data_IF_354614828346
#
_entry.id   IF_354614828346
#
_cell.length_a   1.000
_cell.length_b   1.000
_cell.length_c   1.000
_cell.angle_alpha   90.00
_cell.angle_beta   90.00
_cell.angle_gamma   90.00
#
_symmetry.space_group_name_H-M   'P 1'
#
loop_
_entity.id
_entity.type
_entity.pdbx_description
1 polymer ?
#
# COMPACT_ATOMS: atom_id res chain seq x y z
N UNK A 1 -33.31 -30.64 -5.56
CA UNK A 1 -32.60 -29.76 -4.93
C UNK A 1 -32.25 -30.13 -3.59
N UNK A 2 -32.23 -30.72 -2.63
CA UNK A 2 -32.19 -31.22 -1.60
C UNK A 2 -31.85 -30.23 0.07
N UNK A 3 -33.18 -29.29 0.96
CA UNK A 3 -32.58 -28.74 1.81
C UNK A 3 -31.97 -29.39 3.04
N UNK A 4 -31.81 -30.56 3.41
CA UNK A 4 -31.47 -31.69 4.09
C UNK A 4 -30.16 -31.73 4.57
N UNK A 5 -29.22 -31.31 3.78
CA UNK A 5 -27.69 -31.41 4.06
C UNK A 5 -26.95 -29.94 4.16
N UNK A 6 -27.76 -29.03 4.49
CA UNK A 6 -27.16 -27.82 5.47
C UNK A 6 -26.83 -27.97 6.94
N UNK A 7 -25.35 -27.88 7.16
CA UNK A 7 -25.00 -27.82 8.19
C UNK A 7 -24.91 -26.34 9.28
N UNK A 8 -25.39 -25.95 10.80
CA UNK A 8 -24.87 -24.99 10.87
C UNK A 8 -23.31 -24.63 11.37
N UNK A 9 -23.10 -23.71 11.22
CA UNK A 9 -20.93 -23.57 11.56
C UNK A 9 -21.20 -22.90 12.60
N UNK A 10 -20.45 -23.42 13.47
CA UNK A 10 -19.84 -22.44 14.66
C UNK A 10 -18.61 -21.03 14.33
N UNK A 11 -19.03 -20.06 14.79
CA UNK A 11 -18.34 -19.12 14.32
C UNK A 11 -18.12 -18.17 15.71
N UNK A 12 -16.63 -18.19 15.81
CA UNK A 12 -16.18 -16.96 17.07
C UNK A 12 -15.37 -15.47 16.71
N UNK A 13 -15.95 -14.42 17.47
CA UNK A 13 -15.24 -12.95 17.18
C UNK A 13 -14.04 -13.15 17.73
N UNK A 14 -13.21 -12.35 16.89
CA UNK A 14 -12.00 -11.90 17.73
C UNK A 14 -11.57 -10.95 17.08
N UNK A 15 -10.08 -10.74 18.09
CA UNK A 15 -9.79 -8.79 17.52
C UNK A 15 -8.69 -8.54 16.39
N UNK A 16 -9.19 -7.87 15.37
CA UNK A 16 -8.54 -7.83 14.11
C UNK A 16 -7.26 -6.48 14.82
N UNK A 17 -6.31 -6.75 14.61
CA UNK A 17 -5.00 -5.62 14.93
C UNK A 17 -5.10 -5.16 13.31
N UNK A 18 -5.02 -3.74 13.46
CA UNK A 18 -5.11 -2.64 12.35
C UNK A 18 -3.45 -1.64 12.25
N UNK A 19 -2.67 -1.46 11.14
CA UNK A 19 -1.83 -0.36 11.39
C UNK A 19 -2.00 -0.18 9.85
N UNK A 20 -1.75 1.70 10.24
CA UNK A 20 -1.81 2.56 9.33
C UNK A 20 -0.27 2.96 8.89
N UNK A 21 0.04 2.58 7.29
CA UNK A 21 1.59 2.87 6.98
C UNK A 21 1.95 4.79 6.70
N UNK A 22 0.68 4.61 6.26
CA UNK A 22 0.77 6.23 6.07
C UNK A 22 0.87 7.44 6.60
N UNK A 23 0.54 6.77 8.22
CA UNK A 23 0.74 7.76 9.26
C UNK A 23 1.94 8.44 9.09
N UNK A 24 3.76 7.91 8.69
CA UNK A 24 4.47 8.76 9.35
C UNK A 24 5.08 8.91 8.10
N UNK A 25 4.85 8.23 6.95
CA UNK A 25 5.62 8.32 5.29
C UNK A 25 4.36 7.76 4.53
N UNK A 26 4.65 8.32 3.50
CA UNK A 26 3.94 8.29 2.22
C UNK A 26 4.69 6.82 1.53
N UNK A 27 3.90 5.69 1.41
CA UNK A 27 4.32 4.29 1.12
C UNK A 27 3.49 3.84 0.26
N UNK A 28 3.40 2.90 -0.88
CA UNK A 28 2.49 2.22 -1.58
C UNK A 28 1.76 1.50 -1.05
N UNK A 29 2.79 1.08 0.43
CA UNK A 29 1.47 0.29 1.25
C UNK A 29 0.55 1.32 2.18
N UNK A 30 -0.63 0.77 2.44
CA UNK A 30 -1.43 1.71 3.14
C UNK A 30 -1.72 1.65 4.42
N UNK A 31 -2.10 0.48 4.38
CA UNK A 31 -2.95 -0.31 5.25
C UNK A 31 -1.88 -1.85 5.87
N UNK A 32 -2.00 -2.09 7.14
CA UNK A 32 -1.54 -3.53 7.35
C UNK A 32 -2.67 -3.99 8.72
N UNK A 33 -3.09 -5.35 8.53
CA UNK A 33 -3.67 -5.94 9.52
C UNK A 33 -2.82 -7.15 9.99
N UNK A 34 -3.27 -7.66 11.02
CA UNK A 34 -2.77 -9.30 11.75
C UNK A 34 -4.09 -9.96 12.23
N UNK A 35 -4.43 -10.98 11.55
CA UNK A 35 -5.70 -11.52 12.02
C UNK A 35 -4.85 -12.51 12.60
N UNK A 36 -5.41 -12.78 14.12
CA UNK A 36 -5.21 -13.49 15.64
C UNK A 36 -5.57 -15.28 15.35
N UNK A 37 -4.86 -16.26 14.31
CA UNK A 37 -4.79 -17.31 13.82
C UNK A 37 -3.59 -18.03 15.17
N UNK A 38 -3.52 -19.34 14.94
CA UNK A 38 -2.47 -20.37 16.01
C UNK A 38 -1.22 -20.16 14.84
N UNK A 39 0.28 -20.16 15.30
CA UNK A 39 1.04 -20.08 14.95
C UNK A 39 1.70 -21.40 13.81
N UNK A 40 0.54 -22.58 13.93
CA UNK A 40 0.64 -23.62 13.35
C UNK A 40 -0.27 -23.73 11.92
N UNK A 41 -1.58 -22.51 11.60
CA UNK A 41 -1.91 -22.32 10.56
C UNK A 41 -1.04 -21.69 9.46
N UNK A 42 -1.58 -22.05 8.02
CA UNK A 42 -1.37 -21.76 7.59
C UNK A 42 -2.09 -20.91 6.17
N UNK A 43 -2.10 -19.96 6.07
CA UNK A 43 -3.15 -19.26 4.95
C UNK A 43 -2.98 -19.77 3.57
N UNK A 44 -3.88 -20.25 3.08
CA UNK A 44 -3.99 -21.27 1.87
C UNK A 44 -4.59 -20.76 0.44
N UNK A 45 -5.85 -19.84 1.01
CA UNK A 45 -5.94 -18.17 0.25
C UNK A 45 -6.80 -17.44 0.71
N UNK A 46 -7.53 -16.33 -0.51
CA UNK A 46 -7.96 -15.01 0.38
C UNK A 46 -9.17 -14.93 -1.16
N UNK A 47 -10.45 -14.64 -0.60
CA UNK A 47 -11.12 -13.64 -1.29
C UNK A 47 -12.13 -12.96 -1.41
N UNK A 48 -11.95 -11.26 -1.94
CA UNK A 48 -12.96 -10.26 -1.28
C UNK A 48 -14.60 -10.28 -2.47
N UNK A 49 -14.95 -10.48 -1.67
CA UNK A 49 -17.04 -10.28 -1.58
C UNK A 49 -17.67 -9.17 -0.84
N UNK A 50 -17.97 -8.21 -2.28
CA UNK A 50 -18.61 -6.72 -1.80
C UNK A 50 -17.02 -6.22 -0.89
N UNK A 51 -17.29 -5.69 0.22
CA UNK A 51 -16.58 -4.99 1.62
C UNK A 51 -16.09 -5.88 2.42
N UNK A 52 -16.26 -7.37 1.86
CA UNK A 52 -15.96 -8.50 3.29
C UNK A 52 -14.44 -9.25 2.63
N UNK A 53 -13.20 -9.19 3.39
CA UNK A 53 -12.22 -10.03 3.09
C UNK A 53 -12.53 -11.29 3.74
N UNK A 54 -12.42 -12.39 2.80
CA UNK A 54 -12.01 -13.66 3.35
C UNK A 54 -10.74 -14.57 3.14
N UNK A 55 -10.67 -14.79 4.36
CA UNK A 55 -9.22 -15.94 4.81
C UNK A 55 -9.50 -16.94 4.74
N UNK A 56 -9.21 -18.10 3.38
CA UNK A 56 -8.95 -19.80 4.45
C UNK A 56 -7.71 -19.61 4.82
N UNK A 57 -7.32 -20.64 6.01
CA UNK A 57 -6.51 -21.20 6.00
C UNK A 57 -6.48 -22.92 6.66
N UNK A 58 -5.49 -23.62 6.59
CA UNK A 58 -5.35 -24.88 6.80
C UNK A 58 -4.86 -25.17 8.14
N UNK A 59 -4.88 -26.62 8.55
CA UNK A 59 -3.57 -26.73 9.53
C UNK A 59 -3.96 -25.62 11.29
N UNK A 60 -5.46 -25.98 11.42
CA UNK A 60 -6.65 -26.75 11.35
C UNK A 60 -7.29 -26.19 9.65
N UNK A 61 -7.83 -26.69 9.46
CA UNK A 61 -9.00 -25.82 8.57
C UNK A 61 -10.31 -24.66 9.09
N UNK A 62 -9.81 -23.57 8.64
CA UNK A 62 -10.35 -22.37 8.96
C UNK A 62 -10.74 -21.11 8.33
N UNK A 63 -11.90 -20.62 8.34
CA UNK A 63 -12.11 -19.03 7.76
C UNK A 63 -12.13 -17.96 8.59
N UNK A 64 -11.28 -17.09 7.93
CA UNK A 64 -11.60 -15.68 8.98
C UNK A 64 -12.44 -14.79 7.99
N UNK A 65 -13.39 -14.42 8.60
CA UNK A 65 -14.42 -13.50 7.50
C UNK A 65 -14.11 -11.87 8.01
N UNK A 66 -13.75 -11.17 7.37
CA UNK A 66 -13.75 -9.56 7.79
C UNK A 66 -14.55 -8.74 7.08
N UNK A 67 -15.57 -8.58 7.83
CA UNK A 67 -16.69 -7.63 7.28
C UNK A 67 -16.23 -6.41 7.14
N UNK A 68 -16.16 -5.10 6.31
CA UNK A 68 -16.01 -4.10 6.07
C UNK A 68 -14.52 -3.74 6.67
N UNK A 69 -13.85 -4.61 5.72
CA UNK A 69 -12.31 -4.54 5.98
C UNK A 69 -11.79 -3.26 6.47
N UNK A 70 -12.04 -2.01 6.10
CA UNK A 70 -11.43 -1.73 6.16
C UNK A 70 -11.73 -0.11 7.24
N UNK A 71 -13.18 -0.69 8.36
CA UNK A 71 -13.48 -0.06 9.38
C UNK A 71 -13.63 -1.06 10.72
N UNK A 72 -13.38 -2.38 10.56
CA UNK A 72 -13.39 -3.35 11.35
C UNK A 72 -12.37 -3.69 12.24
N UNK A 73 -13.16 -3.70 13.65
CA UNK A 73 -12.00 -4.02 14.67
C UNK A 73 -12.27 -5.30 15.13
N UNK A 74 -12.67 -6.09 14.22
CA UNK A 74 -13.08 -7.58 14.57
C UNK A 74 -13.09 -8.70 13.76
N UNK A 75 -12.64 -9.91 13.54
CA UNK A 75 -12.41 -10.87 12.50
C UNK A 75 -13.63 -12.22 13.02
N UNK A 76 -14.30 -12.88 12.48
CA UNK A 76 -14.93 -13.99 12.31
C UNK A 76 -14.22 -15.70 12.23
N UNK A 77 -13.84 -15.83 12.92
CA UNK A 77 -13.36 -17.09 12.81
C UNK A 77 -14.45 -18.14 12.55
N UNK A 78 -14.34 -19.00 11.54
CA UNK A 78 -15.69 -20.56 11.39
C UNK A 78 -14.49 -21.32 11.39
N UNK A 79 -15.10 -22.67 11.78
CA UNK A 79 -14.48 -23.89 12.22
C UNK A 79 -15.25 -24.44 10.93
N UNK A 80 -14.14 -24.69 9.62
CA UNK A 80 -14.71 -25.61 8.49
C UNK A 80 -14.01 -26.92 8.56
N UNK A 81 -13.43 -27.19 9.60
CA UNK A 81 -12.36 -28.79 9.83
C UNK A 81 -13.49 -29.98 9.58
N UNK A 82 -14.88 -29.72 10.02
CA UNK A 82 -16.40 -30.34 9.93
C UNK A 82 -16.14 -31.18 8.32
N UNK A 83 -16.03 -30.03 7.60
CA UNK A 83 -16.61 -30.49 6.05
C UNK A 83 -15.29 -31.30 5.46
N UNK A 84 -14.61 -31.65 6.07
CA UNK A 84 -13.33 -32.40 5.41
C UNK A 84 -12.84 -33.66 6.56
N UNK A 85 -13.92 -34.23 7.31
CA UNK A 85 -13.73 -35.25 8.24
C UNK A 85 -13.37 -36.60 7.62
N UNK A 86 -13.97 -36.96 6.46
CA UNK A 86 -13.79 -38.15 6.01
C UNK A 86 -11.92 -38.35 5.23
N UNK A 87 -11.22 -37.17 4.96
CA UNK A 87 -10.33 -36.83 4.66
C UNK A 87 -8.94 -37.30 5.46
N UNK A 88 -9.15 -37.27 7.03
CA UNK A 88 -8.43 -37.07 7.55
C UNK A 88 -7.73 -38.37 8.50
N UNK A 89 -8.16 -39.00 8.07
CA UNK A 89 -7.57 -41.02 7.49
C UNK A 89 -6.56 -41.29 6.77
N UNK A 90 -6.01 -39.71 5.79
CA UNK A 90 -5.04 -40.60 5.06
C UNK A 90 -3.56 -40.40 6.00
N UNK A 91 -2.80 -40.75 5.60
CA UNK A 91 -1.64 -40.39 6.44
C UNK A 91 -0.99 -39.03 5.79
N UNK A 92 -0.46 -38.44 6.05
CA UNK A 92 0.11 -37.03 5.71
C UNK A 92 -1.03 -36.51 4.53
N UNK A 93 -2.39 -35.79 5.66
CA UNK A 93 -2.96 -34.98 4.56
C UNK A 93 -2.64 -33.26 4.83
N UNK A 94 -2.41 -32.88 3.53
CA UNK A 94 -1.61 -31.64 3.51
C UNK A 94 -3.43 -31.05 2.48
N UNK A 95 -3.97 -30.39 2.87
CA UNK A 95 -5.79 -29.56 2.40
C UNK A 95 -4.97 -28.81 1.56
N UNK A 96 -5.33 -28.40 0.70
CA UNK A 96 -5.08 -26.78 0.16
C UNK A 96 -6.55 -26.28 -0.36
N UNK A 97 -6.55 -25.41 0.37
CA UNK A 97 -8.14 -24.54 0.08
C UNK A 97 -8.17 -23.33 -1.24
N UNK A 98 -8.87 -23.51 -1.69
CA UNK A 98 -9.52 -22.32 -3.08
C UNK A 98 -10.96 -21.78 -2.92
N UNK A 99 -10.94 -20.38 -2.81
CA UNK A 99 -11.94 -19.50 -2.42
C UNK A 99 -12.53 -19.17 -3.63
N UNK A 100 -13.46 -19.05 -3.89
CA UNK A 100 -14.50 -18.09 -5.36
C UNK A 100 -15.70 -17.63 -4.68
N UNK A 101 -16.08 -16.55 -5.03
CA UNK A 101 -17.24 -15.78 -5.39
C UNK A 101 -18.36 -16.43 -5.94
N UNK A 102 -19.52 -16.73 -5.20
CA UNK A 102 -20.90 -17.54 -6.25
C UNK A 102 -21.96 -16.84 -5.82
N UNK A 103 -22.07 -15.66 -6.83
CA UNK A 103 -23.58 -15.33 -6.70
C UNK A 103 -23.50 -14.77 -5.54
N UNK A 104 -24.73 -13.62 -5.45
CA UNK A 104 -24.35 -12.59 -4.40
C UNK A 104 -24.37 -13.42 -2.92
N UNK A 105 -23.08 -12.68 -1.59
CA UNK A 105 -22.90 -13.39 -0.39
C UNK A 105 -22.27 -14.59 -0.15
N UNK A 106 -22.42 -15.88 -1.69
CA UNK A 106 -22.52 -17.23 -1.50
C UNK A 106 -20.64 -17.18 -1.70
N UNK A 107 -19.76 -18.02 -1.32
CA UNK A 107 -18.65 -18.66 -0.94
C UNK A 107 -18.60 -20.18 -1.85
N UNK A 108 -18.08 -20.39 -2.70
CA UNK A 108 -17.54 -21.53 -3.39
C UNK A 108 -16.26 -21.78 -2.23
N UNK A 109 -15.85 -23.07 -1.79
CA UNK A 109 -14.74 -23.62 -0.74
C UNK A 109 -14.67 -24.77 -1.69
N UNK A 110 -12.86 -25.30 -2.52
CA UNK A 110 -12.61 -26.05 -3.06
C UNK A 110 -11.44 -26.67 -2.29
N UNK A 111 -11.90 -27.70 -1.97
CA UNK A 111 -10.48 -28.76 -1.24
C UNK A 111 -9.65 -29.35 -2.65
N UNK A 112 -8.78 -28.82 -2.77
CA UNK A 112 -7.60 -29.26 -4.30
C UNK A 112 -7.40 -31.04 -4.37
N UNK A 113 -7.09 -31.19 -3.19
CA UNK A 113 -5.99 -32.82 -2.90
C UNK A 113 -7.23 -33.40 -3.04
N UNK A 114 -8.61 -33.85 -2.32
CA UNK A 114 -10.16 -34.55 -2.52
C UNK A 114 -10.28 -34.19 -3.83
N UNK A 115 -10.38 -32.26 -4.33
CA UNK A 115 -11.29 -32.31 -5.45
C UNK A 115 -13.06 -32.00 -4.84
N UNK A 116 -12.90 -31.76 -3.75
CA UNK A 116 -14.30 -31.81 -3.06
C UNK A 116 -14.81 -30.01 -2.86
N UNK A 117 -16.07 -29.79 -3.35
CA UNK A 117 -16.60 -28.31 -3.29
C UNK A 117 -17.65 -28.68 -2.26
N UNK A 118 -17.63 -27.06 -1.36
CA UNK A 118 -18.79 -27.14 -0.56
C UNK A 118 -19.31 -24.99 -0.69
N UNK A 119 -20.41 -25.15 -0.49
CA UNK A 119 -20.77 -23.96 -0.76
C UNK A 119 -21.12 -23.07 0.54
N UNK A 120 -20.73 -21.94 0.82
CA UNK A 120 -20.72 -21.05 1.93
C UNK A 120 -21.63 -20.13 2.07
N UNK A 121 -22.86 -19.86 3.33
CA UNK A 121 -23.40 -18.56 2.58
C UNK A 121 -23.90 -18.40 4.11
N UNK A 122 -24.52 -17.33 4.62
CA UNK A 122 -25.45 -16.32 5.44
C UNK A 122 -27.14 -16.66 5.25
N UNK A 123 -27.97 -16.82 6.12
CA UNK A 123 -28.70 -17.40 6.24
C UNK A 123 -29.39 -17.09 7.62
N UNK A 124 -30.78 -15.70 7.74
CA UNK A 124 -31.07 -15.57 9.20
C UNK A 124 -29.50 -14.94 10.07
N UNK A 125 -28.41 -14.29 9.86
CA UNK A 125 -27.53 -13.99 10.19
C UNK A 125 -26.38 -15.46 11.12
N UNK A 126 -26.83 -16.53 10.34
CA UNK A 126 -25.76 -17.63 10.67
C UNK A 126 -25.17 -18.30 9.51
N UNK A 127 -24.51 -18.72 9.50
CA UNK A 127 -23.48 -19.54 8.48
C UNK A 127 -23.29 -20.86 8.51
N UNK A 128 -23.88 -21.30 7.25
CA UNK A 128 -24.29 -22.37 6.58
C UNK A 128 -23.65 -23.03 5.72
N UNK A 129 -23.28 -24.03 5.64
CA UNK A 129 -21.93 -24.86 4.48
C UNK A 129 -23.21 -25.53 3.99
N UNK A 130 -22.89 -26.37 3.03
CA UNK A 130 -23.64 -27.50 1.60
C UNK A 130 -22.56 -28.02 1.25
N UNK A 131 -22.80 -29.34 0.97
CA UNK A 131 -21.75 -29.77 -0.26
C UNK A 131 -22.33 -30.01 -1.82
N UNK A 132 -21.04 -29.63 -2.71
CA UNK A 132 -21.67 -29.95 -3.51
C UNK A 132 -20.97 -30.73 -4.68
N UNK A 133 -22.12 -31.73 -5.12
CA UNK A 133 -21.50 -32.67 -6.04
C UNK A 133 -21.45 -32.59 -7.17
N UNK A 134 -20.07 -32.81 -7.56
CA UNK A 134 -19.90 -33.10 -9.19
C UNK A 134 -20.18 -34.62 -9.88
N UNK A 135 -20.87 -33.97 -11.32
CA UNK A 135 -20.73 -35.38 -11.89
C UNK A 135 -19.32 -35.70 -12.75
N UNK A 136 -18.34 -34.50 -12.89
CA UNK A 136 -16.88 -34.87 -13.67
C UNK A 136 -16.03 -35.25 -12.78
N UNK A 137 -14.92 -35.70 -13.16
CA UNK A 137 -13.69 -36.44 -12.40
C UNK A 137 -12.56 -35.48 -12.91
N UNK A 138 -13.32 -34.58 -14.09
CA UNK A 138 -12.29 -33.29 -13.98
C UNK A 138 -12.43 -32.12 -13.17
N UNK A 139 -11.58 -31.59 -12.86
CA UNK A 139 -11.52 -30.57 -11.80
C UNK A 139 -12.01 -29.28 -12.26
N UNK A 140 -12.99 -28.60 -11.79
CA UNK A 140 -13.01 -27.27 -12.75
C UNK A 140 -12.06 -26.25 -12.55
N UNK A 141 -11.54 -25.75 -13.12
CA UNK A 141 -9.92 -24.66 -13.17
C UNK A 141 -11.12 -23.57 -12.89
N UNK A 142 -10.51 -23.24 -11.70
CA UNK A 142 -11.83 -21.43 -10.72
C UNK A 142 -10.78 -20.61 -11.47
N UNK A 143 -9.45 -20.56 -12.00
CA UNK A 143 -8.93 -19.14 -12.34
C UNK A 143 -7.99 -19.12 -14.30
N UNK A 144 -7.82 -17.74 -14.04
CA UNK A 144 -6.96 -17.76 -14.84
C UNK A 144 -7.41 -16.89 -16.20
N UNK A 145 -8.20 -15.98 -16.49
CA UNK A 145 -8.30 -15.36 -17.58
C UNK A 145 -8.68 -14.07 -17.02
N UNK A 146 -7.74 -12.72 -16.99
CA UNK A 146 -8.26 -11.47 -16.65
C UNK A 146 -8.58 -11.02 -17.85
N UNK A 147 -9.68 -10.29 -17.99
CA UNK A 147 -9.93 -9.01 -19.20
C UNK A 147 -10.12 -7.68 -18.75
N UNK A 148 -9.25 -6.84 -19.62
CA UNK A 148 -9.61 -5.87 -19.25
C UNK A 148 -9.19 -5.11 -20.66
N UNK A 149 -10.35 -4.02 -20.55
CA UNK A 149 -10.06 -2.93 -21.97
C UNK A 149 -10.80 -3.67 -23.23
N UNK A 150 -11.16 -4.38 -23.47
CA UNK A 150 -11.70 -5.82 -24.07
C UNK A 150 -10.20 -6.49 -24.80
N UNK A 151 -9.24 -6.47 -23.84
CA UNK A 151 -7.74 -7.20 -24.14
C UNK A 151 -7.40 -8.60 -23.03
N UNK A 152 -7.11 -9.45 -23.26
CA UNK A 152 -6.74 -11.13 -22.25
C UNK A 152 -5.47 -10.44 -22.28
N UNK A 153 -5.26 -10.86 -20.36
CA UNK A 153 -3.83 -10.93 -20.09
C UNK A 153 -3.60 -12.26 -19.85
N UNK A 154 -2.44 -12.81 -19.94
CA UNK A 154 -2.03 -14.16 -19.48
C UNK A 154 -0.41 -14.26 -18.86
N UNK A 155 -0.58 -15.03 -17.60
CA UNK A 155 0.85 -15.08 -16.85
C UNK A 155 1.37 -16.04 -17.82
N UNK A 156 2.87 -15.62 -18.14
CA UNK A 156 3.62 -16.38 -18.75
C UNK A 156 4.74 -15.92 -17.32
N UNK A 157 5.54 -17.34 -17.11
CA UNK A 157 6.67 -16.78 -17.02
C UNK A 157 8.27 -16.35 -17.23
N UNK A 158 8.18 -16.24 -18.45
CA UNK A 158 9.01 -15.93 -19.38
C UNK A 158 9.02 -14.45 -20.19
N UNK A 159 8.31 -14.50 -19.36
CA UNK A 159 7.47 -12.38 -20.00
C UNK A 159 7.20 -11.86 -18.99
N UNK A 160 7.24 -10.38 -19.22
CA UNK A 160 6.48 -9.86 -18.19
C UNK A 160 4.83 -9.71 -18.39
N UNK A 161 4.24 -9.87 -19.28
CA UNK A 161 3.20 -10.11 -19.43
C UNK A 161 2.63 -10.23 -21.30
N UNK A 162 1.55 -10.92 -20.85
CA UNK A 162 1.11 -11.55 -22.44
C UNK A 162 -0.14 -11.16 -22.21
N UNK A 163 -0.58 -9.92 -23.55
CA UNK A 163 -1.83 -9.03 -23.77
C UNK A 163 -2.56 -9.55 -25.33
N UNK A 164 -3.42 -10.44 -25.65
CA UNK A 164 -3.48 -10.46 -26.68
C UNK A 164 -5.10 -9.62 -27.20
N UNK A 165 -5.24 -9.52 -28.08
CA UNK A 165 -6.69 -8.25 -28.80
C UNK A 165 -7.64 -9.14 -29.49
N UNK A 166 -8.08 -10.18 -29.05
CA UNK A 166 -9.14 -11.11 -29.64
C UNK A 166 -9.35 -12.37 -28.74
N UNK A 167 -8.85 -13.28 -28.40
CA UNK A 167 -9.02 -14.08 -27.56
C UNK A 167 -9.66 -14.34 -26.39
N UNK A 168 -10.40 -15.47 -25.60
CA UNK A 168 -11.95 -15.94 -26.37
C UNK A 168 -12.40 -14.87 -26.97
N UNK A 169 -12.65 -13.65 -26.86
CA UNK A 169 -13.90 -12.43 -27.42
C UNK A 169 -13.81 -12.23 -28.74
N UNK A 170 -13.26 -12.86 -29.66
CA UNK A 170 -13.25 -12.70 -31.08
C UNK A 170 -12.22 -13.67 -31.59
N UNK A 171 -12.20 -14.70 -32.17
CA UNK A 171 -11.98 -15.79 -33.03
C UNK A 171 -11.25 -15.17 -34.29
N UNK A 172 -11.16 -14.22 -34.65
CA UNK A 172 -10.59 -13.21 -36.08
C UNK A 172 -9.77 -12.85 -36.07
N UNK A 173 -9.05 -12.52 -34.80
CA UNK A 173 -7.73 -11.54 -34.86
C UNK A 173 -7.23 -11.78 -33.44
N UNK A 174 -6.37 -12.65 -33.59
CA UNK A 174 -5.14 -12.94 -32.26
C UNK A 174 -3.49 -12.20 -32.66
N UNK A 175 -3.51 -11.01 -32.51
CA UNK A 175 -2.08 -10.07 -32.15
C UNK A 175 -2.02 -10.83 -30.54
N UNK A 176 -0.67 -11.72 -30.22
CA UNK A 176 -0.19 -11.79 -28.90
C UNK A 176 0.94 -10.81 -28.89
N UNK A 177 0.18 -9.64 -28.00
CA UNK A 177 1.65 -8.54 -27.44
C UNK A 177 2.05 -9.39 -26.56
N UNK A 178 3.90 -9.14 -25.83
CA UNK A 178 4.06 -9.17 -24.71
C UNK A 178 5.71 -8.96 -24.76
N UNK A 179 6.04 -8.46 -23.20
CA UNK A 179 7.27 -7.84 -23.36
C UNK A 179 8.02 -9.15 -22.82
N UNK A 180 9.38 -9.56 -23.30
CA UNK A 180 10.26 -10.96 -22.74
C UNK A 180 10.64 -10.16 -21.53
N UNK A 181 10.90 -10.98 -20.47
CA UNK A 181 11.69 -10.74 -19.23
C UNK A 181 13.16 -11.15 -19.77
N UNK A 182 14.30 -10.07 -19.27
CA UNK A 182 15.36 -10.02 -19.13
C UNK A 182 15.55 -11.04 -17.82
N UNK A 183 16.70 -11.91 -18.15
CA UNK A 183 16.61 -13.15 -17.05
C UNK A 183 18.13 -12.25 -16.26
N UNK A 184 17.29 -12.06 -15.05
CA UNK A 184 18.63 -11.04 -14.42
C UNK A 184 19.63 -11.57 -13.89
N UNK A 185 20.88 -11.23 -13.66
CA UNK A 185 22.08 -11.95 -13.29
C UNK A 185 22.64 -11.99 -12.36
N UNK A 186 22.28 -10.98 -11.93
CA UNK A 186 22.34 -11.23 -10.25
C UNK A 186 20.94 -10.76 -9.90
N UNK A 187 20.72 -11.47 -8.53
CA UNK A 187 19.12 -11.62 -8.03
C UNK A 187 19.37 -11.24 -6.36
N UNK A 188 18.03 -11.02 -5.84
CA UNK A 188 18.18 -10.38 -4.60
C UNK A 188 18.49 -11.60 -3.53
N UNK A 189 18.37 -12.88 -4.22
CA UNK A 189 18.41 -14.03 -3.15
C UNK A 189 18.71 -15.04 -4.10
N UNK A 190 20.02 -15.95 -4.96
CA UNK A 190 20.29 -16.97 -5.33
C UNK A 190 19.56 -18.41 -5.09
N UNK A 191 19.44 -18.32 -3.79
CA UNK A 191 18.79 -19.65 -3.07
C UNK A 191 17.40 -19.56 -3.43
N UNK A 192 17.20 -21.06 -3.90
CA UNK A 192 16.19 -21.68 -4.52
C UNK A 192 15.85 -22.55 -3.50
N UNK A 193 14.38 -22.54 -2.91
CA UNK A 193 14.21 -24.04 -2.32
C UNK A 193 14.13 -25.22 -2.80
N UNK A 194 14.53 -26.12 -2.28
CA UNK A 194 14.65 -27.65 -3.02
C UNK A 194 13.19 -28.15 -3.99
N UNK A 195 12.55 -27.53 -2.73
CA UNK A 195 11.12 -28.11 -3.13
C UNK A 195 10.59 -27.37 -4.57
N UNK A 196 11.22 -26.74 -5.18
CA UNK A 196 11.05 -26.42 -6.86
C UNK A 196 11.99 -26.69 -7.65
N UNK A 197 12.63 -27.85 -7.24
CA UNK A 197 12.87 -28.69 -8.65
C UNK A 197 12.25 -29.73 -8.01
N UNK A 198 11.43 -29.96 -7.12
CA UNK A 198 10.46 -31.00 -6.94
C UNK A 198 9.40 -31.01 -8.45
N UNK A 199 9.14 -31.70 -9.25
CA UNK A 199 7.89 -32.06 -10.25
C UNK A 199 6.59 -31.92 -9.50
N UNK A 200 6.63 -32.69 -8.54
CA UNK A 200 5.17 -32.80 -7.75
C UNK A 200 4.43 -31.41 -7.72
N UNK A 201 5.66 -31.19 -6.67
CA UNK A 201 5.41 -29.31 -6.18
C UNK A 201 5.00 -28.65 -7.29
N UNK A 202 5.60 -28.96 -8.13
CA UNK A 202 5.80 -27.96 -9.31
C UNK A 202 4.31 -28.04 -10.08
N UNK A 203 4.10 -29.31 -10.37
CA UNK A 203 2.46 -29.68 -11.21
C UNK A 203 1.14 -28.95 -10.08
N UNK A 204 0.84 -28.43 -9.04
CA UNK A 204 0.56 -28.08 -7.99
C UNK A 204 0.54 -26.51 -7.82
N UNK A 205 1.31 -26.10 -7.79
CA UNK A 205 1.66 -24.50 -7.92
C UNK A 205 0.84 -24.06 -8.91
N UNK A 206 -0.01 -22.54 -8.70
CA UNK A 206 -1.17 -22.34 -9.68
C UNK A 206 -0.18 -21.03 -10.01
N UNK A 207 -0.19 -21.25 -11.05
CA UNK A 207 0.75 -19.27 -11.84
C UNK A 207 -0.05 -18.53 -12.00
N UNK A 208 -1.73 -18.35 -11.63
CA UNK A 208 -2.29 -17.25 -12.01
C UNK A 208 -3.20 -16.71 -10.58
N UNK A 209 -2.43 -17.30 -9.04
CA UNK A 209 -2.53 -16.68 -8.35
C UNK A 209 -1.84 -15.87 -8.00
N UNK A 210 -0.37 -15.89 -8.83
CA UNK A 210 0.53 -14.64 -8.61
C UNK A 210 0.54 -14.03 -10.03
N UNK A 211 -0.82 -13.45 -10.29
CA UNK A 211 -0.66 -12.59 -11.76
C UNK A 211 -2.20 -11.66 -11.00
N UNK A 212 -2.10 -10.22 -11.22
CA UNK A 212 -3.10 -9.88 -10.90
C UNK A 212 -3.06 -8.30 -12.26
N UNK A 213 -4.50 -7.86 -12.95
CA UNK A 213 -4.03 -6.55 -13.34
C UNK A 213 -5.02 -5.79 -12.53
N UNK A 214 -4.56 -4.58 -12.97
CA UNK A 214 -5.09 -3.75 -11.86
C UNK A 214 -5.69 -2.22 -13.05
N UNK A 215 -5.96 -1.64 -12.80
CA UNK A 215 -6.66 -0.13 -13.39
C UNK A 215 -5.53 0.13 -14.33
N UNK A 216 -5.44 0.95 -15.29
CA UNK A 216 -4.60 1.40 -16.30
C UNK A 216 -3.65 0.57 -16.81
N UNK A 217 -3.69 -0.83 -16.90
CA UNK A 217 -3.57 -1.90 -17.91
C UNK A 217 -2.05 -2.28 -16.41
N UNK A 218 -1.87 -1.76 -15.09
CA UNK A 218 -1.10 -2.11 -14.27
C UNK A 218 -1.12 -3.47 -14.01
N UNK A 219 -0.07 -4.25 -14.65
CA UNK A 219 0.15 -6.01 -14.08
C UNK A 219 1.05 -5.63 -12.78
N UNK A 220 0.55 -6.98 -12.20
CA UNK A 220 0.96 -6.74 -10.78
C UNK A 220 1.42 -8.54 -10.75
N UNK A 221 2.84 -8.78 -10.36
CA UNK A 221 3.28 -10.28 -9.96
C UNK A 221 3.49 -10.34 -8.92
N UNK A 222 3.30 -11.29 -8.40
CA UNK A 222 3.77 -12.05 -7.08
C UNK A 222 5.25 -12.51 -7.15
N UNK A 223 6.50 -12.02 -7.16
CA UNK A 223 7.89 -12.37 -7.05
C UNK A 223 8.84 -13.15 -5.87
N UNK A 224 9.27 -14.30 -5.80
CA UNK A 224 10.38 -14.40 -4.53
C UNK A 224 11.86 -13.90 -5.24
N UNK A 225 12.71 -13.96 -3.83
CA UNK A 225 13.76 -13.04 -3.79
C UNK A 225 14.35 -13.62 -5.29
N UNK A 226 14.69 -15.01 -5.44
CA UNK A 226 15.48 -15.20 -6.61
C UNK A 226 15.25 -15.43 -7.97
N UNK A 227 14.14 -14.46 -7.66
CA UNK A 227 13.45 -13.94 -9.52
C UNK A 227 13.07 -12.44 -9.27
N UNK A 228 13.98 -11.85 -8.85
CA UNK A 228 13.97 -10.44 -8.96
C UNK A 228 14.85 -10.20 -8.81
N UNK A 229 15.54 -8.75 -9.55
CA UNK A 229 17.02 -8.40 -9.49
C UNK A 229 17.55 -7.57 -8.63
N UNK A 230 18.85 -7.72 -7.70
CA UNK A 230 19.36 -7.72 -7.22
C UNK A 230 18.95 -5.98 -6.68
N UNK A 231 19.22 -4.61 -7.52
CA UNK A 231 18.89 -3.14 -7.63
C UNK A 231 17.65 -2.93 -7.09
N UNK A 232 16.72 -3.97 -7.23
CA UNK A 232 15.27 -3.67 -6.72
C UNK A 232 14.85 -3.71 -5.26
N UNK A 233 16.32 -4.15 -4.40
CA UNK A 233 16.27 -3.82 -3.01
C UNK A 233 16.74 -2.40 -2.44
N UNK A 234 17.39 -1.37 -3.46
CA UNK A 234 17.40 -0.18 -3.41
C UNK A 234 19.45 -0.27 -2.88
N UNK A 235 19.91 0.70 -2.76
CA UNK A 235 21.24 0.82 -2.13
C UNK A 235 21.22 1.66 -1.28
N UNK A 236 21.10 0.18 0.17
CA UNK A 236 21.41 0.39 1.67
C UNK A 236 19.95 0.61 2.91
N UNK A 237 18.99 0.89 2.06
CA UNK A 237 17.54 1.42 2.65
C UNK A 237 16.71 0.02 3.74
N UNK A 238 17.30 -1.51 3.06
CA UNK A 238 16.28 -2.43 3.42
C UNK A 238 17.27 -3.91 3.56
N UNK A 239 16.80 -4.59 4.62
CA UNK A 239 17.61 -5.64 5.21
C UNK A 239 16.94 -6.55 4.29
N UNK A 240 17.73 -7.17 3.26
CA UNK A 240 17.08 -8.32 2.42
C UNK A 240 16.47 -9.59 3.25
N UNK A 241 17.15 -9.54 4.27
CA UNK A 241 16.55 -10.78 5.10
C UNK A 241 15.14 -10.76 5.62
N UNK A 242 14.73 -9.48 5.95
CA UNK A 242 13.43 -8.96 6.21
C UNK A 242 12.18 -8.67 5.04
N UNK A 243 12.86 -9.10 4.01
CA UNK A 243 11.48 -9.19 2.84
C UNK A 243 11.26 -10.65 2.56
N UNK A 244 10.12 -10.93 2.35
CA UNK A 244 9.57 -12.57 2.15
C UNK A 244 9.61 -12.37 0.70
N UNK A 245 9.22 -10.96 -0.15
CA UNK A 245 9.19 -11.46 -1.53
C UNK A 245 8.89 -9.86 -2.54
N UNK A 246 8.38 -9.78 -3.41
CA UNK A 246 8.36 -8.69 -4.02
C UNK A 246 7.02 -8.48 -5.00
N UNK A 247 5.94 -7.64 -5.03
CA UNK A 247 5.04 -7.36 -6.14
C UNK A 247 5.95 -6.49 -6.99
N UNK A 248 6.38 -7.59 -8.43
CA UNK A 248 6.48 -6.66 -9.51
C UNK A 248 5.37 -6.11 -10.70
N UNK A 249 5.26 -4.40 -10.12
CA UNK A 249 4.37 -3.92 -11.11
C UNK A 249 4.81 -3.29 -12.44
N UNK A 250 4.19 -3.70 -13.17
CA UNK A 250 4.33 -3.53 -14.58
C UNK A 250 3.60 -2.62 -15.00
N UNK A 251 4.07 -1.39 -15.83
CA UNK A 251 2.53 -0.67 -16.31
C UNK A 251 3.40 -1.00 -18.29
N UNK A 252 1.91 -1.59 -18.10
CA UNK A 252 1.92 -2.20 -19.97
C UNK A 252 1.90 -1.30 -20.71
N UNK A 253 1.92 -0.02 -20.46
CA UNK A 253 1.33 1.20 -21.19
C UNK A 253 2.67 2.16 -21.75
N UNK A 254 3.41 2.44 -20.79
CA UNK A 254 4.85 3.32 -20.40
C UNK A 254 6.07 2.17 -20.73
N UNK A 255 5.59 0.94 -20.55
CA UNK A 255 6.81 -0.01 -20.10
C UNK A 255 7.67 0.41 -19.24
N UNK A 256 7.50 0.11 -17.77
CA UNK A 256 8.09 0.99 -16.70
C UNK A 256 7.81 -0.78 -16.01
N UNK A 257 9.33 -1.47 -14.91
CA UNK A 257 8.71 -2.12 -14.00
C UNK A 257 8.63 -1.80 -12.95
N UNK A 258 8.56 -1.80 -11.59
CA UNK A 258 8.64 -1.73 -10.47
C UNK A 258 8.85 -2.66 -9.25
N UNK A 259 9.48 -2.66 -8.72
CA UNK A 259 9.62 -3.85 -7.56
C UNK A 259 8.97 -3.41 -6.34
N UNK A 260 8.21 -3.76 -5.79
CA UNK A 260 7.32 -2.94 -4.26
C UNK A 260 7.76 -4.63 -3.40
N UNK A 261 9.00 -4.03 -2.18
CA UNK A 261 8.88 -4.67 -1.80
C UNK A 261 8.07 -5.74 -0.02
N UNK A 262 7.61 -6.91 0.09
CA UNK A 262 6.45 -7.18 0.85
C UNK A 262 7.27 -7.81 2.09
N UNK A 263 7.40 -7.35 3.39
CA UNK A 263 7.73 -7.90 4.47
C UNK A 263 7.53 -9.39 4.80
N UNK A 264 8.41 -9.86 5.25
CA UNK A 264 8.54 -10.98 5.42
C UNK A 264 7.20 -11.39 6.69
N UNK A 265 6.05 -12.99 6.88
CA UNK A 265 5.14 -13.12 7.77
C UNK A 265 6.34 -13.10 9.44
N UNK A 266 5.32 -12.66 10.06
CA UNK A 266 5.56 -12.43 11.53
C UNK A 266 6.10 -13.69 12.06
N UNK A 267 5.60 -15.46 11.70
CA UNK A 267 5.80 -16.55 11.78
C UNK A 267 6.41 -17.36 10.73
N UNK A 268 7.29 -18.09 10.73
CA UNK A 268 7.77 -18.59 9.77
C UNK A 268 7.21 -20.28 10.37
N UNK A 269 6.45 -20.92 9.21
CA UNK A 269 6.23 -22.17 9.43
C UNK A 269 6.94 -22.76 9.06
N UNK A 270 7.16 -24.21 9.99
CA UNK A 270 8.05 -25.08 10.02
C UNK A 270 7.67 -25.87 8.69
N UNK A 271 7.01 -25.64 7.77
CA UNK A 271 5.73 -26.69 6.79
C UNK A 271 6.27 -26.69 5.19
N UNK A 272 7.61 -25.76 5.09
CA UNK A 272 7.73 -25.13 3.84
C UNK A 272 7.58 -26.12 2.80
N UNK A 273 7.50 -27.01 2.80
CA UNK A 273 7.14 -27.83 1.50
C UNK A 273 5.57 -28.01 1.55
N UNK A 274 4.82 -27.77 2.33
CA UNK A 274 3.27 -27.63 2.28
C UNK A 274 3.02 -26.15 1.77
N UNK A 275 3.95 -25.33 2.36
CA UNK A 275 3.75 -23.77 1.77
C UNK A 275 4.06 -24.03 0.76
N UNK A 276 4.70 -24.18 -0.05
CA UNK A 276 5.15 -24.74 -1.71
C UNK A 276 4.47 -25.01 -2.72
N UNK A 277 3.47 -25.91 -2.23
CA UNK A 277 2.13 -26.45 -3.12
C UNK A 277 0.83 -25.18 -2.96
N UNK A 278 1.10 -24.17 -2.21
CA UNK A 278 -0.01 -22.91 -1.88
C UNK A 278 0.35 -22.05 -3.03
N UNK A 279 1.88 -21.32 -2.82
CA UNK A 279 2.10 -20.15 -3.55
C UNK A 279 3.83 -20.29 -3.66
N UNK A 280 4.42 -19.08 -4.31
CA UNK A 280 5.79 -19.38 -4.31
C UNK A 280 6.33 -18.27 -3.55
N UNK A 281 5.30 -17.29 -3.36
CA UNK A 281 6.09 -16.74 -2.71
C UNK A 281 5.16 -16.98 -0.95
N UNK A 282 5.94 -16.43 0.25
CA UNK A 282 5.25 -16.38 1.61
C UNK A 282 4.35 -15.58 1.60
N UNK A 283 3.63 -15.35 0.67
CA UNK A 283 2.81 -14.72 0.44
C UNK A 283 1.39 -14.41 -1.13
N UNK A 284 0.21 -14.58 -0.61
CA UNK A 284 -0.89 -14.26 -1.51
C UNK A 284 -1.11 -13.13 -2.41
N UNK A 285 -1.46 -13.31 -3.36
CA UNK A 285 -2.08 -11.97 -3.72
C UNK A 285 -3.92 -12.12 -3.83
N UNK A 286 -4.77 -10.75 -3.51
CA UNK A 286 -5.82 -10.92 -3.59
C UNK A 286 -6.68 -9.92 -4.11
N UNK A 287 -7.42 -9.61 -5.73
CA UNK A 287 -7.61 -8.46 -5.58
C UNK A 287 -8.74 -7.57 -5.18
N UNK A 288 -8.73 -6.42 -4.49
CA UNK A 288 -9.70 -6.04 -3.59
C UNK A 288 -10.90 -4.78 -4.49
N UNK A 289 -9.71 -4.13 -5.00
CA UNK A 289 -10.70 -2.93 -6.17
C UNK A 289 -9.92 -2.56 -7.22
N UNK A 290 -10.19 -2.28 -7.87
CA UNK A 290 -9.32 -1.71 -9.51
C UNK A 290 -8.25 -1.10 -9.05
N UNK A 291 -8.20 -0.61 -8.02
CA UNK A 291 -7.61 0.76 -7.29
C UNK A 291 -6.20 0.05 -6.55
N UNK A 292 -6.70 -1.01 -5.77
CA UNK A 292 -5.56 -2.09 -4.62
C UNK A 292 -5.83 -2.88 -4.64
N UNK A 293 -4.81 -3.78 -4.43
CA UNK A 293 -4.50 -5.05 -3.99
C UNK A 293 -4.26 -5.52 -2.83
N UNK A 294 -4.66 -6.53 -2.13
CA UNK A 294 -4.27 -6.94 -1.03
C UNK A 294 -3.37 -8.23 -1.02
N UNK A 295 -2.40 -8.31 -0.14
CA UNK A 295 -1.21 -9.80 0.00
C UNK A 295 -1.81 -10.22 1.52
N UNK A 296 -2.09 -11.08 1.56
CA UNK A 296 -2.13 -12.16 2.55
C UNK A 296 -0.89 -13.23 3.01
N UNK A 297 0.13 -12.69 4.00
CA UNK A 297 1.22 -13.80 3.94
C UNK A 297 0.39 -14.99 4.50
N UNK A 298 1.92 -15.90 5.07
CA UNK A 298 0.95 -17.87 5.42
C UNK A 298 0.73 -17.46 7.11
N UNK A 299 0.89 -16.42 7.98
CA UNK A 299 0.85 -15.94 8.76
C UNK A 299 -0.39 -15.43 9.01
N UNK A 300 -1.20 -14.97 8.17
CA UNK A 300 -2.30 -13.86 8.39
C UNK A 300 -2.25 -12.65 8.54
N UNK A 301 -0.81 -11.61 8.32
CA UNK A 301 -0.91 -10.34 7.71
C UNK A 301 -1.15 -10.27 6.29
N UNK A 302 -2.27 -9.40 6.37
CA UNK A 302 -2.95 -9.01 5.22
C UNK A 302 -2.21 -7.39 5.29
N UNK A 303 -2.10 -7.11 3.91
CA UNK A 303 -1.80 -5.68 3.43
C UNK A 303 -2.18 -4.54 2.22
N UNK A 304 -2.71 -4.06 2.17
CA UNK A 304 -2.79 -2.96 1.06
C UNK A 304 -2.24 -2.34 -0.10
N UNK A 305 -1.92 -2.28 -0.75
CA UNK A 305 -1.23 -1.81 -1.87
C UNK A 305 -2.02 -1.16 -2.55
N UNK A 306 -1.92 0.44 -2.98
CA UNK A 306 -1.85 1.08 -4.38
C UNK A 306 -0.45 0.77 -5.23
N UNK A 307 -1.01 0.38 -6.66
CA UNK A 307 0.58 0.28 -7.40
C UNK A 307 0.02 1.04 -8.63
N UNK A 308 -1.20 1.61 -8.97
CA UNK A 308 -1.56 2.56 -9.69
C UNK A 308 -0.84 3.79 -9.71
N UNK A 309 -0.36 4.62 -11.03
CA UNK A 309 -0.08 5.71 -10.95
C UNK A 309 -0.67 6.86 -10.42
N UNK A 310 -2.16 6.99 -11.11
CA UNK A 310 -3.22 7.82 -11.24
C UNK A 310 -3.69 7.70 -9.49
N UNK A 311 -3.85 6.41 -9.48
CA UNK A 311 -4.42 6.12 -7.76
C UNK A 311 -3.18 6.75 -6.65
N UNK A 312 -2.15 6.22 -6.92
CA UNK A 312 -0.84 6.79 -5.65
C UNK A 312 -0.79 8.37 -5.82
N UNK A 313 -1.00 8.91 -7.79
CA UNK A 313 -0.47 10.27 -7.29
C UNK A 313 -1.87 11.43 -6.74
N UNK A 314 -3.32 10.42 -6.69
CA UNK A 314 -4.18 11.15 -5.50
C UNK A 314 -4.07 10.82 -3.85
N UNK A 315 -4.30 9.60 -3.71
CA UNK A 315 -3.40 9.69 -2.08
C UNK A 315 -2.18 10.46 -1.57
N UNK A 316 -1.43 10.32 -2.37
CA UNK A 316 -0.07 11.33 -2.43
C UNK A 316 -0.47 12.74 -2.07
N UNK A 317 -1.07 13.11 -3.05
CA UNK A 317 -1.87 14.92 -2.57
C UNK A 317 -2.84 14.98 -1.68
N UNK A 318 -3.83 14.06 -1.35
CA UNK A 318 -4.46 13.58 -0.06
C UNK A 318 -3.61 14.11 1.06
N UNK A 319 -2.87 13.23 1.58
CA UNK A 319 -1.45 12.52 2.12
C UNK A 319 -1.13 13.54 2.60
N UNK A 320 -0.75 14.45 1.55
CA UNK A 320 0.04 15.86 1.67
C UNK A 320 -0.51 16.85 1.95
N UNK A 321 -1.81 16.89 2.19
CA UNK A 321 -3.10 17.62 2.45
C UNK A 321 -2.51 17.54 3.43
N UNK A 322 -3.39 16.34 4.46
CA UNK A 322 -3.50 16.00 5.36
C UNK A 322 -2.05 16.25 6.95
N UNK A 323 -0.76 15.89 6.06
CA UNK A 323 0.56 16.05 6.62
C UNK A 323 0.70 17.35 6.70
N UNK A 324 0.22 18.28 5.82
CA UNK A 324 0.95 19.55 5.55
C UNK A 324 0.32 20.58 6.55
N UNK A 325 -0.50 20.44 7.32
CA UNK A 325 -0.93 21.59 8.45
C UNK A 325 -2.12 22.40 7.74
N UNK A 326 -2.58 21.82 6.93
CA UNK A 326 -3.70 23.15 6.40
C UNK A 326 -5.06 23.23 6.98
N UNK A 327 -5.27 22.42 7.96
CA UNK A 327 -6.60 21.98 8.76
C UNK A 327 -6.82 22.50 9.95
N UNK A 328 -5.66 23.25 10.33
CA UNK A 328 -5.50 23.75 12.19
C UNK A 328 -5.03 25.90 11.92
N UNK A 329 -5.14 26.22 10.84
CA UNK A 329 -4.47 27.55 10.37
C UNK A 329 -5.89 28.85 10.71
N UNK A 330 -7.00 28.38 10.96
CA UNK A 330 -8.13 29.00 11.35
C UNK A 330 -8.74 29.25 12.35
N UNK A 331 -7.56 29.05 13.78
CA UNK A 331 -8.29 29.37 14.91
C UNK A 331 -7.10 30.30 15.64
N UNK A 332 -6.67 31.03 14.98
CA UNK A 332 -5.77 32.12 15.44
C UNK A 332 -6.36 33.48 15.52
N UNK A 333 -6.43 33.84 16.88
CA UNK A 333 -7.13 35.33 16.97
C UNK A 333 -6.19 36.32 16.33
N UNK A 334 -6.49 37.15 15.11
CA UNK A 334 -5.79 38.23 14.88
C UNK A 334 -6.57 39.45 15.73
N UNK A 335 -5.81 39.91 16.31
CA UNK A 335 -5.55 41.54 17.17
C UNK A 335 -5.16 42.94 15.90
N UNK A 336 -6.00 43.32 15.43
CA UNK A 336 -6.05 44.78 14.66
C UNK A 336 -4.87 45.79 15.67
N UNK A 337 -3.97 46.05 15.55
CA UNK A 337 -3.50 47.07 16.48
C UNK A 337 -4.08 48.83 15.87
N UNK A 338 -4.51 49.44 16.48
CA UNK A 338 -4.69 51.01 16.76
C UNK A 338 -4.29 51.44 15.63
N UNK A 339 -4.49 52.74 14.83
CA UNK A 339 -3.77 53.27 13.81
C UNK A 339 -2.84 54.39 14.36
N UNK A 340 -2.71 54.52 15.43
CA UNK A 340 -1.92 55.93 15.87
C UNK A 340 -0.66 54.42 16.67
N UNK A 341 -0.52 53.51 16.66
CA UNK A 341 0.29 52.43 17.41
C UNK A 341 1.58 52.34 16.54
N UNK A 342 1.42 53.39 14.92
CA UNK A 342 2.91 52.98 14.14
C UNK A 342 3.56 53.97 14.47
N UNK A 343 5.09 53.80 14.90
CA UNK A 343 6.05 55.07 15.30
C UNK A 343 7.47 55.17 14.35
N UNK A 344 7.57 55.40 13.00
CA UNK A 344 8.85 55.12 12.66
C UNK A 344 9.86 55.49 12.90
N UNK A 345 9.96 56.32 13.63
CA UNK A 345 11.49 55.97 14.66
C UNK A 345 11.90 55.07 15.42
N UNK A 346 10.83 53.52 15.37
CA UNK A 346 11.34 52.41 15.73
C UNK A 346 11.97 51.22 14.47
N UNK A 347 11.59 52.16 13.26
CA UNK A 347 12.40 50.92 12.23
C UNK A 347 13.90 50.96 11.41
N UNK A 348 14.27 50.80 11.86
CA UNK A 348 15.66 50.35 11.69
C UNK A 348 16.01 48.94 10.47
N UNK A 349 17.27 48.87 10.26
CA UNK A 349 17.73 47.59 9.06
C UNK A 349 17.12 46.43 9.58
N UNK A 350 16.52 45.48 8.75
CA UNK A 350 16.07 44.46 8.72
C UNK A 350 16.81 43.26 8.91
N UNK A 351 16.63 42.45 10.43
CA UNK A 351 17.38 41.30 10.47
C UNK A 351 16.35 39.93 11.15
N UNK A 352 17.25 39.32 11.45
CA UNK A 352 16.41 37.89 11.41
C UNK A 352 15.87 37.65 12.81
N UNK A 353 16.63 37.98 13.77
CA UNK A 353 16.19 38.40 14.96
C UNK A 353 16.91 36.89 15.59
N UNK A 354 16.87 37.14 16.91
CA UNK A 354 17.41 36.13 17.94
C UNK A 354 16.25 35.02 18.09
N UNK A 355 17.05 33.60 18.32
CA UNK A 355 16.23 32.42 18.89
C UNK A 355 16.19 32.19 20.43
N UNK A 356 14.50 32.24 20.39
CA UNK A 356 14.10 31.97 22.08
C UNK A 356 14.11 30.51 22.29
N UNK A 357 14.88 30.17 22.89
CA UNK A 357 15.00 28.51 23.46
C UNK A 357 13.59 27.94 24.10
N UNK A 358 12.59 29.31 24.76
CA UNK A 358 11.93 28.88 25.94
C UNK A 358 10.57 28.96 24.81
N UNK A 359 10.67 29.93 23.74
CA UNK A 359 9.34 29.60 23.04
C UNK A 359 8.42 30.63 23.63
N UNK A 360 8.69 32.27 24.15
CA UNK A 360 7.40 32.32 24.58
C UNK A 360 6.93 33.83 23.91
N UNK A 361 5.61 33.99 24.01
CA UNK A 361 5.12 34.98 23.11
C UNK A 361 5.54 36.34 23.43
N UNK A 362 6.21 37.18 22.63
CA UNK A 362 6.81 38.01 22.14
C UNK A 362 6.12 38.80 21.20
N UNK A 363 5.74 40.42 21.33
CA UNK A 363 4.94 40.81 20.68
C UNK A 363 5.25 42.79 20.80
N UNK A 364 4.97 43.21 19.61
CA UNK A 364 5.80 44.68 19.47
C UNK A 364 7.44 45.28 19.65
N UNK A 365 7.99 44.15 19.48
CA UNK A 365 9.25 44.49 19.39
C UNK A 365 10.45 43.64 18.38
N UNK A 366 11.45 44.09 18.55
CA UNK A 366 12.58 43.78 17.75
C UNK A 366 13.41 42.75 17.90
N UNK A 367 13.77 42.28 18.72
CA UNK A 367 14.52 41.18 19.44
C UNK A 367 14.47 39.82 18.81
N UNK A 368 13.41 39.32 18.54
CA UNK A 368 13.36 38.01 18.53
C UNK A 368 12.13 37.49 17.24
N UNK A 369 13.25 36.37 17.01
CA UNK A 369 13.08 35.98 15.34
C UNK A 369 11.47 35.30 15.72
N UNK A 370 10.29 35.36 15.14
CA UNK A 370 9.40 34.57 15.58
C UNK A 370 8.06 35.69 15.87
N UNK A 371 8.11 36.55 16.21
CA UNK A 371 7.79 37.43 17.38
C UNK A 371 6.27 38.41 16.50
N UNK A 372 5.10 38.55 16.91
CA UNK A 372 4.01 39.40 16.21
C UNK A 372 3.61 40.77 16.74
N UNK A 373 3.55 41.57 15.39
CA UNK A 373 3.28 42.64 15.73
C UNK A 373 4.75 43.84 15.64
N UNK A 374 6.01 43.15 14.99
CA UNK A 374 6.90 44.04 15.95
C UNK A 374 7.73 44.54 14.36
N UNK A 375 8.55 45.75 14.69
CA UNK A 375 9.73 46.01 14.05
C UNK A 375 10.56 45.70 13.53
N UNK A 376 11.03 45.42 12.05
CA UNK A 376 12.43 45.37 11.29
C UNK A 376 12.98 43.83 11.82
N UNK A 377 12.17 42.71 12.31
CA UNK A 377 12.79 41.68 12.47
C UNK A 377 11.89 40.40 11.82
N UNK A 378 12.33 39.12 11.79
CA UNK A 378 11.29 38.19 10.68
C UNK A 378 10.57 37.80 12.01
N UNK A 379 9.39 37.35 11.12
CA UNK A 379 8.30 37.77 11.96
C UNK A 379 6.63 37.72 11.42
N UNK A 380 5.73 37.44 12.29
CA UNK A 380 4.24 37.45 11.34
C UNK A 380 3.49 38.68 12.37
N UNK A 381 2.67 39.34 11.05
CA UNK A 381 2.09 40.42 11.17
C UNK A 381 2.81 42.17 11.74
N UNK A 382 4.22 42.36 11.41
CA UNK A 382 4.53 43.27 11.63
C UNK A 382 5.27 44.13 10.51
N UNK A 383 6.18 45.15 10.44
CA UNK A 383 6.51 46.05 9.53
C UNK A 383 8.02 46.12 9.26
N UNK A 384 8.18 45.74 8.06
CA UNK A 384 10.12 46.17 7.89
C UNK A 384 10.82 44.78 7.81
N UNK A 385 10.02 43.69 8.25
CA UNK A 385 11.26 42.63 8.47
C UNK A 385 11.57 41.76 7.01
N UNK A 386 12.37 40.65 7.07
CA UNK A 386 12.96 40.23 5.80
C UNK A 386 11.81 39.36 5.14
N UNK A 387 11.25 38.21 6.08
CA UNK A 387 10.70 37.44 5.64
C UNK A 387 9.54 36.97 6.79
N UNK A 388 8.30 36.22 6.33
CA UNK A 388 7.33 35.99 7.38
C UNK A 388 8.03 34.44 8.40
N UNK A 389 8.02 34.71 9.47
CA UNK A 389 8.35 33.49 10.01
C UNK A 389 7.29 32.86 11.36
N UNK A 390 6.45 31.61 11.45
CA UNK A 390 5.64 32.07 12.60
C UNK A 390 6.10 31.03 12.96
N UNK A 391 5.54 31.12 14.67
CA UNK A 391 6.18 30.78 15.59
C UNK A 391 5.33 30.15 16.42
N UNK A 392 3.89 30.02 16.13
CA UNK A 392 2.73 29.61 16.46
C UNK A 392 1.68 30.08 17.72
N UNK A 393 1.73 31.32 17.58
CA UNK A 393 1.36 32.25 18.62
C UNK A 393 0.51 33.03 17.69
N UNK A 394 -0.50 33.87 18.78
CA UNK A 394 -1.57 34.39 18.59
C UNK A 394 -0.74 36.02 17.40
N UNK A 395 -1.92 36.68 16.60
CA UNK A 395 -1.10 37.61 15.46
C UNK A 395 -1.77 38.69 15.83
N UNK A 396 -0.77 39.87 16.36
CA UNK A 396 -0.96 41.41 16.68
C UNK A 396 -0.51 41.86 14.89
N UNK A 397 -1.75 42.76 14.22
CA UNK A 397 -1.28 42.56 13.02
C UNK A 397 -0.79 44.62 13.17
N UNK A 398 -0.03 44.70 12.39
CA UNK A 398 -0.09 46.15 12.08
C UNK A 398 -0.77 46.41 10.77
N UNK A 399 -1.74 47.77 11.32
CA UNK A 399 -2.16 48.10 10.13
C UNK A 399 -1.93 48.62 8.52
N UNK A 400 -2.16 48.35 7.83
CA UNK A 400 -2.13 48.26 6.68
C UNK A 400 -1.16 49.89 6.11
N UNK A 401 -2.03 50.61 6.62
CA UNK A 401 -1.43 52.01 6.00
C UNK A 401 -0.06 51.96 7.00
N UNK A 402 0.40 51.47 8.16
CA UNK A 402 1.90 51.48 8.81
C UNK A 402 2.89 50.43 7.86
N UNK A 403 2.23 49.58 7.02
CA UNK A 403 3.07 48.64 6.08
C UNK A 403 3.59 49.42 4.78
N UNK A 404 2.80 50.56 4.21
CA UNK A 404 2.72 51.74 3.13
C UNK A 404 4.38 52.14 3.34
N UNK A 405 4.18 52.47 4.47
CA UNK A 405 4.74 53.91 4.81
C UNK A 405 6.47 53.57 4.74
N UNK A 406 7.09 52.23 4.70
CA UNK A 406 8.39 51.67 5.20
C UNK A 406 9.24 52.05 3.86
N UNK A 407 9.96 53.04 3.92
CA UNK A 407 11.21 53.24 3.05
C UNK A 407 11.71 52.27 2.29
N UNK A 408 11.93 52.71 0.51
CA UNK A 408 12.35 51.82 0.02
C UNK A 408 13.72 50.89 -0.01
N UNK A 409 14.36 51.94 0.45
CA UNK A 409 15.73 51.03 1.33
C UNK A 409 15.90 49.94 2.20
N UNK A 410 14.47 50.18 2.65
CA UNK A 410 14.81 49.24 3.74
C UNK A 410 14.10 47.74 3.44
N UNK A 411 12.99 47.89 2.92
CA UNK A 411 12.64 47.00 1.44
C UNK A 411 13.61 46.20 0.81
N UNK A 412 14.39 47.04 0.09
CA UNK A 412 15.83 46.29 -0.58
C UNK A 412 16.71 45.47 0.13
N UNK A 413 16.89 45.92 1.27
CA UNK A 413 17.83 45.47 2.18
C UNK A 413 17.14 43.99 2.87
N UNK A 414 16.12 44.13 2.96
CA UNK A 414 14.67 42.92 3.23
C UNK A 414 14.98 42.09 2.66
N UNK A 415 15.08 42.38 1.18
CA UNK A 415 14.83 41.05 0.33
C UNK A 415 16.14 40.46 -0.43
N UNK A 416 17.72 40.63 0.41
CA UNK A 416 18.95 40.67 -0.26
C UNK A 416 18.88 39.51 1.01
N UNK A 417 18.36 39.88 2.26
CA UNK A 417 18.34 39.00 3.22
C UNK A 417 17.72 37.82 2.95
N UNK A 418 16.50 37.99 2.91
CA UNK A 418 15.24 36.95 2.48
C UNK A 418 16.30 35.77 1.53
N UNK A 419 16.57 36.48 0.39
CA UNK A 419 17.37 35.54 -1.18
C UNK A 419 18.31 34.75 -0.47
N UNK A 420 19.45 34.96 0.08
CA UNK A 420 20.60 34.68 1.03
C UNK A 420 20.03 33.73 1.97
N UNK A 421 18.91 33.75 2.79
CA UNK A 421 18.48 33.05 3.71
C UNK A 421 17.81 31.55 3.16
N UNK A 422 16.86 31.87 1.76
CA UNK A 422 16.61 31.40 1.00
C UNK A 422 17.16 30.06 0.56
N UNK A 423 18.48 30.94 -0.15
CA UNK A 423 19.50 30.08 -0.85
C UNK A 423 20.07 29.25 0.21
N UNK A 424 20.44 29.46 1.68
CA UNK A 424 21.09 28.47 2.74
C UNK A 424 20.20 27.58 2.81
N UNK A 425 18.79 28.19 3.07
CA UNK A 425 17.58 26.81 2.81
C UNK A 425 17.93 25.46 1.99
N UNK A 426 17.86 26.50 0.63
CA UNK A 426 17.82 25.36 -0.67
C UNK A 426 19.20 24.70 -0.79
N UNK A 427 20.35 24.96 -0.36
CA UNK A 427 21.19 23.89 -0.01
C UNK A 427 21.88 22.64 0.99
N UNK A 428 20.55 23.53 2.42
CA UNK A 428 20.35 22.15 3.19
C UNK A 428 19.63 21.01 2.78
N UNK A 429 18.08 21.39 1.87
CA UNK A 429 17.34 20.62 1.79
C UNK A 429 17.76 19.70 0.51
N UNK A 430 18.80 20.38 -0.55
CA UNK A 430 19.61 19.29 -1.67
C UNK A 430 20.54 18.26 -0.40
N UNK A 431 20.89 18.53 0.50
CA UNK A 431 22.37 17.75 1.11
C UNK A 431 21.50 17.19 2.09
N UNK A 432 20.31 16.34 2.49
CA UNK A 432 19.22 15.91 3.70
C UNK A 432 19.21 14.62 2.75
N UNK A 433 19.79 13.64 3.11
CA UNK A 433 19.20 12.53 2.99
C UNK A 433 17.96 11.77 3.09
N UNK A 434 17.43 12.72 3.83
CA UNK A 434 15.39 11.92 4.26
C UNK A 434 14.52 12.58 3.01
N UNK A 435 15.11 13.40 2.58
CA UNK A 435 13.86 14.01 0.84
C UNK A 435 13.48 12.87 0.19
N UNK A 436 14.88 12.03 -0.24
CA UNK A 436 14.82 11.04 -0.94
C UNK A 436 13.52 10.02 -1.09
N UNK A 437 12.76 9.93 0.18
CA UNK A 437 11.55 9.13 0.85
C UNK A 437 10.11 9.42 -0.01
N UNK A 438 10.14 10.15 -1.46
CA UNK A 438 8.92 9.77 -2.74
C UNK A 438 9.09 8.84 -3.22
N UNK A 439 8.38 7.53 -3.37
CA UNK A 439 8.52 6.42 -3.54
C UNK A 439 8.53 6.39 -5.19
N UNK A 440 9.00 5.86 -5.41
CA UNK A 440 9.77 5.58 -7.07
C UNK A 440 8.28 5.96 -8.44
N UNK A 441 7.52 5.41 -7.69
CA UNK A 441 6.12 5.33 -8.69
C UNK A 441 5.58 7.07 -8.78
N UNK A 442 5.97 7.78 -7.28
CA UNK A 442 5.80 9.60 -7.45
C UNK A 442 7.02 9.90 -8.14
N UNK A 443 7.90 9.66 -8.02
CA UNK A 443 8.90 10.37 -8.49
C UNK A 443 8.58 10.52 -10.37
N UNK A 444 8.13 9.48 -10.82
CA UNK A 444 7.54 9.32 -12.28
C UNK A 444 6.36 10.34 -12.23
N UNK A 445 5.51 10.62 -11.18
CA UNK A 445 4.49 11.99 -11.25
C UNK A 445 5.66 13.16 -10.94
N UNK A 446 5.91 13.26 -10.48
CA UNK A 446 6.81 14.91 -10.06
C UNK A 446 8.06 14.92 -11.04
N UNK A 447 8.80 14.42 -11.58
CA UNK A 447 10.15 14.69 -12.19
C UNK A 447 10.28 14.30 -13.42
N UNK A 448 10.63 15.02 -14.69
CA UNK A 448 11.17 14.89 -15.86
C UNK A 448 12.30 13.81 -16.00
N UNK A 449 13.05 13.38 -14.74
CA UNK A 449 14.05 12.81 -14.61
C UNK A 449 14.46 11.50 -14.17
N UNK A 450 13.49 10.51 -14.79
CA UNK A 450 13.77 9.04 -14.58
C UNK A 450 14.46 8.78 -14.89
N UNK A 451 15.57 7.64 -13.64
CA UNK A 451 16.74 7.24 -14.42
C UNK A 451 15.98 6.08 -15.65
N UNK A 452 17.30 6.07 -16.14
CA UNK A 452 17.07 5.24 -17.56
C UNK A 452 16.93 3.23 -17.05
N UNK A 453 16.72 3.21 -16.12
CA UNK A 453 16.97 1.98 -15.67
C UNK A 453 15.83 0.78 -15.52
N UNK A 454 15.08 1.93 -15.73
CA UNK A 454 12.92 1.33 -15.06
C UNK A 454 12.22 0.80 -16.01
N UNK A 455 12.60 1.32 -17.69
CA UNK A 455 12.47 1.28 -18.53
C UNK A 455 12.69 -0.24 -19.16
N UNK A 456 11.13 -0.90 -19.65
CA UNK A 456 11.39 -2.17 -20.39
C UNK A 456 11.75 -2.07 -22.07
#
# INVERSE_FOLDING_TARGET
MNVKDEVPMKSKPLKLLKEHMRTKQFTEQECAWQIPMLDVNICSDGLVVGDALIVATVNPPRLYIIEHLNESEKVQEIDISAMFKSLRHLLKYQPRLALSAYGEGKVLIHEEVSGSYELLFKEGGVWKSRPIHTSSSTPVAVDGVCTENNCMYLSAENFYFLKSDGFPLSPSQTNILGIPRRRAVEVVDARRPNYLSDDVTRKTINSQRNFLVMRDGVVVRAQPKWNVPKDAVGEGSIDAHSIGGFLEAVDSVNGFVQYVPVPLPNYQSYHGSWLATISRTPFIMVPHSNDKLLTIDTSGGVRSYELSPATLGKSFNEWKHSIGGTEDQDLRIEFERESDAFDASKLLDPKIGKFDPSNAPHHGGNQWMGGTGGYSTAGLGGVGGPFRLDAGHDVHQMPDEAKRQVPEHILRKAREIAKAEYQKKLKVLLLTPCSTRVTFMLRLLLDDNVPPRSRI
#
